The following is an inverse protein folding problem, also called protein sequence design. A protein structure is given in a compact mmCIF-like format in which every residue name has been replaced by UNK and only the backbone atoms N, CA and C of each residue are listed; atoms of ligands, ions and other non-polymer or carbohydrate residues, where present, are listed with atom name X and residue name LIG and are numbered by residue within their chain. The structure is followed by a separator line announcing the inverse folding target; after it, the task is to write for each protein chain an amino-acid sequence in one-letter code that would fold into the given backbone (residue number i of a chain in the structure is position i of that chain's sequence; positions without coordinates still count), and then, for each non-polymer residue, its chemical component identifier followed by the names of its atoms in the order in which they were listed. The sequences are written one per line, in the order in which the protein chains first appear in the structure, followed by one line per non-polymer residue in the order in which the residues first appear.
data_IF_293358586886
#
_entry.id   IF_293358586886
#
_cell.length_a   1.000
_cell.length_b   1.000
_cell.length_c   1.000
_cell.angle_alpha   90.00
_cell.angle_beta   90.00
_cell.angle_gamma   90.00
#
_symmetry.space_group_name_H-M   'P 1'
#
loop_
_entity.id
_entity.type
_entity.pdbx_description
1 polymer ?
#
# COMPACT_ATOMS: atom_id res chain seq x y z
N UNK A 1 -3.57 -0.50 -18.50
CA UNK A 1 -2.78 -0.90 -17.64
C UNK A 1 -3.48 -2.01 -17.29
N UNK A 2 -2.34 -2.78 -17.70
CA UNK A 2 -1.96 -4.47 -17.99
C UNK A 2 -1.61 -4.73 -16.19
N UNK A 3 -1.73 -5.88 -16.08
CA UNK A 3 -0.59 -6.61 -15.26
C UNK A 3 0.48 -6.85 -14.42
N UNK A 4 1.19 -6.10 -15.68
CA UNK A 4 2.56 -5.87 -15.53
C UNK A 4 2.82 -4.71 -15.56
N UNK A 5 2.04 -3.68 -15.35
CA UNK A 5 2.41 -2.22 -15.18
C UNK A 5 1.88 -2.17 -13.26
N UNK A 6 1.39 -2.92 -13.05
CA UNK A 6 1.49 -2.68 -11.96
C UNK A 6 2.41 -2.96 -10.68
N UNK A 7 2.52 -2.35 -9.54
CA UNK A 7 3.88 -2.29 -9.18
C UNK A 7 3.68 -3.51 -7.96
N UNK A 8 5.03 -3.98 -7.50
CA UNK A 8 5.14 -5.25 -6.35
C UNK A 8 4.12 -6.37 -6.91
N UNK A 9 3.63 -7.12 -5.88
CA UNK A 9 3.17 -8.55 -6.47
C UNK A 9 2.69 -9.24 -7.03
N UNK A 10 3.71 -9.57 -7.79
CA UNK A 10 4.49 -9.56 -9.06
C UNK A 10 4.01 -11.55 -9.37
N UNK A 11 4.14 -11.97 -8.24
CA UNK A 11 4.01 -13.41 -8.38
C UNK A 11 2.36 -13.62 -7.67
N UNK A 12 1.98 -12.86 -7.16
CA UNK A 12 0.65 -12.93 -7.22
C UNK A 12 -0.28 -12.99 -8.64
N UNK A 13 -0.26 -11.42 -8.40
CA UNK A 13 -0.37 -11.11 -10.06
C UNK A 13 -0.58 -12.54 -11.44
N UNK A 14 0.82 -12.70 -11.09
CA UNK A 14 1.05 -13.59 -12.48
C UNK A 14 -0.14 -15.32 -11.87
N UNK A 15 -0.07 -15.98 -10.80
CA UNK A 15 -0.79 -16.97 -10.28
C UNK A 15 -2.37 -16.37 -10.46
N UNK A 16 -2.37 -15.05 -10.30
CA UNK A 16 -4.16 -14.65 -10.80
C UNK A 16 -4.65 -14.88 -11.79
N UNK A 17 -3.56 -14.11 -12.59
CA UNK A 17 -3.62 -14.24 -14.14
C UNK A 17 -4.02 -15.35 -14.87
N UNK A 18 -3.11 -16.69 -14.44
CA UNK A 18 -2.65 -17.67 -14.98
C UNK A 18 -4.30 -18.80 -14.52
N UNK A 19 -4.57 -18.79 -13.22
CA UNK A 19 -5.79 -19.01 -12.63
C UNK A 19 -7.52 -18.30 -13.48
N UNK A 20 -6.93 -17.04 -13.74
CA UNK A 20 -8.32 -16.74 -14.51
C UNK A 20 -8.53 -16.67 -16.10
N UNK A 21 -7.24 -17.62 -16.48
CA UNK A 21 -6.96 -17.85 -18.15
C UNK A 21 -7.46 -19.23 -17.92
N UNK A 22 -6.88 -20.12 -17.24
CA UNK A 22 -7.47 -21.98 -17.07
C UNK A 22 -8.57 -21.76 -16.63
N UNK A 23 -9.82 -20.67 -16.42
CA UNK A 23 -10.62 -21.12 -15.74
C UNK A 23 -11.05 -21.77 -14.31
N UNK A 24 -10.00 -21.78 -13.90
CA UNK A 24 -9.63 -22.05 -12.47
C UNK A 24 -10.13 -21.07 -11.16
N UNK A 25 -9.99 -19.83 -11.38
CA UNK A 25 -9.69 -19.17 -10.56
C UNK A 25 -11.20 -19.04 -9.72
N UNK A 26 -11.48 -18.59 -8.78
CA UNK A 26 -13.10 -19.11 -8.28
C UNK A 26 -13.76 -17.63 -8.30
N UNK A 27 -15.27 -17.55 -8.90
CA UNK A 27 -15.71 -16.91 -9.16
C UNK A 27 -15.84 -15.60 -7.82
N UNK A 28 -15.63 -15.98 -6.64
CA UNK A 28 -15.85 -15.24 -5.49
C UNK A 28 -14.86 -14.60 -4.98
N UNK A 29 -14.00 -13.48 -4.66
CA UNK A 29 -12.77 -13.37 -4.59
C UNK A 29 -12.78 -12.56 -3.38
N UNK A 30 -12.06 -12.09 -2.46
CA UNK A 30 -11.43 -10.95 -1.64
C UNK A 30 -10.18 -10.50 -1.91
N UNK A 31 -9.87 -9.29 -2.20
CA UNK A 31 -8.69 -8.61 -2.83
C UNK A 31 -8.54 -7.92 -1.40
N UNK A 32 -7.91 -8.38 -0.31
CA UNK A 32 -7.76 -7.85 1.20
C UNK A 32 -5.99 -7.50 1.60
N UNK A 33 -5.89 -6.42 2.23
CA UNK A 33 -4.63 -5.59 2.44
C UNK A 33 -4.48 -4.36 2.73
N UNK A 34 -3.53 -3.40 2.82
CA UNK A 34 -3.68 -2.27 3.58
C UNK A 34 -4.24 -1.88 1.91
N UNK A 35 -4.98 0.11 2.14
CA UNK A 35 -5.05 0.89 1.69
C UNK A 35 -4.54 1.22 0.15
N UNK A 36 -4.37 1.79 -0.79
CA UNK A 36 -3.37 2.01 -1.84
C UNK A 36 -2.21 1.62 -1.86
N UNK A 37 -2.20 -0.30 -1.52
CA UNK A 37 -1.42 -1.20 -2.77
C UNK A 37 -1.89 -1.73 -3.82
N UNK A 38 -2.88 -1.34 -4.38
CA UNK A 38 -2.96 -1.59 -5.67
C UNK A 38 -4.47 -2.60 -5.64
N UNK A 39 -4.96 -3.17 -4.83
CA UNK A 39 -6.04 -4.09 -4.72
C UNK A 39 -7.11 -3.45 -5.85
N UNK A 40 -7.63 -2.33 -5.91
CA UNK A 40 -8.99 -2.05 -6.74
C UNK A 40 -8.30 -2.06 -8.13
N UNK A 41 -6.83 -1.19 -8.03
CA UNK A 41 -6.33 -1.72 -9.75
C UNK A 41 -6.38 -2.88 -10.48
N UNK A 42 -5.85 -3.83 -9.29
CA UNK A 42 -6.04 -5.55 -9.73
C UNK A 42 -7.02 -6.03 -10.05
N UNK A 43 -8.07 -5.62 -9.26
CA UNK A 43 -9.52 -5.71 -9.61
C UNK A 43 -10.19 -5.74 -10.89
N UNK A 44 -9.81 -4.41 -11.48
CA UNK A 44 -9.65 -3.66 -12.83
C UNK A 44 -8.80 -4.42 -13.71
N UNK A 45 -7.81 -4.75 -13.77
CA UNK A 45 -7.10 -5.51 -14.37
C UNK A 45 -7.36 -6.64 -14.31
N UNK A 46 -8.07 -7.83 -13.59
CA UNK A 46 -8.32 -8.75 -13.64
C UNK A 46 -9.64 -8.86 -14.71
N UNK A 47 -10.74 -7.93 -14.27
CA UNK A 47 -11.68 -7.85 -15.55
C UNK A 47 -11.64 -7.35 -16.37
N UNK A 48 -10.31 -6.42 -16.94
CA UNK A 48 -9.70 -6.38 -18.64
C UNK A 48 -9.09 -7.50 -19.56
N UNK A 49 -8.63 -8.86 -18.16
CA UNK A 49 -8.01 -9.90 -18.79
C UNK A 49 -9.44 -10.65 -19.32
N UNK A 50 -10.43 -10.61 -18.48
CA UNK A 50 -11.04 -11.42 -18.55
C UNK A 50 -12.08 -11.59 -19.97
N UNK A 51 -11.98 -9.88 -20.02
CA UNK A 51 -12.93 -9.32 -21.44
C UNK A 51 -12.08 -8.63 -22.80
N UNK A 52 -10.40 -8.61 -22.62
CA UNK A 52 -10.12 -8.40 -23.50
C UNK A 52 -9.70 -8.70 -25.05
N UNK A 53 -10.10 -7.69 -26.26
CA UNK A 53 -10.11 -8.51 -27.43
C UNK A 53 -8.99 -9.08 -27.73
N UNK A 54 -7.86 -8.61 -27.36
CA UNK A 54 -6.68 -9.10 -27.76
C UNK A 54 -5.21 -9.32 -26.67
N UNK A 55 -5.54 -10.45 -25.68
CA UNK A 55 -4.91 -10.46 -24.48
C UNK A 55 -3.48 -11.00 -25.03
N UNK A 56 -2.75 -10.53 -23.82
CA UNK A 56 -1.01 -11.30 -24.27
C UNK A 56 -1.36 -13.09 -23.96
N UNK A 57 -0.84 -13.87 -25.06
CA UNK A 57 -0.37 -15.13 -24.59
C UNK A 57 0.28 -15.68 -23.68
N UNK A 58 0.60 -16.23 -22.45
CA UNK A 58 1.39 -17.36 -21.78
C UNK A 58 2.35 -17.23 -22.28
N UNK A 59 3.78 -16.92 -22.50
CA UNK A 59 5.01 -17.77 -22.53
C UNK A 59 5.59 -18.36 -21.17
N UNK A 60 6.81 -19.00 -21.73
CA UNK A 60 7.82 -19.84 -20.62
C UNK A 60 7.76 -18.86 -19.74
N UNK A 61 8.23 -17.83 -19.75
CA UNK A 61 8.45 -16.33 -18.14
C UNK A 61 7.65 -15.64 -18.32
N UNK A 62 6.33 -15.97 -19.14
CA UNK A 62 5.48 -14.48 -19.07
C UNK A 62 4.20 -15.24 -18.42
N UNK A 63 3.58 -14.36 -18.01
CA UNK A 63 1.51 -14.74 -17.30
C UNK A 63 0.98 -14.08 -18.43
N UNK A 64 -0.25 -14.65 -18.96
CA UNK A 64 -1.60 -13.82 -19.59
C UNK A 64 -1.55 -12.85 -19.11
N UNK A 65 -1.59 -11.53 -20.01
CA UNK A 65 -1.97 -10.52 -19.50
C UNK A 65 -3.20 -10.06 -20.36
N UNK A 66 -3.81 -8.86 -19.93
CA UNK A 66 -4.61 -7.87 -20.96
C UNK A 66 -3.76 -6.95 -21.74
N UNK A 67 -4.13 -6.51 -22.68
CA UNK A 67 -2.95 -5.77 -23.60
C UNK A 67 -3.16 -4.34 -23.24
N UNK A 68 -4.17 -3.73 -22.93
CA UNK A 68 -4.09 -2.30 -21.75
C UNK A 68 -4.52 -1.16 -22.71
N UNK A 69 -4.73 -1.70 -24.21
CA UNK A 69 -4.87 -0.49 -25.12
C UNK A 69 -5.58 -0.95 -26.29
N UNK A 70 -6.87 -1.74 -26.11
CA UNK A 70 -8.04 -2.28 -26.72
C UNK A 70 -9.30 -1.49 -26.09
N UNK A 71 -10.16 -1.33 -27.10
CA UNK A 71 -11.68 -0.21 -26.96
C UNK A 71 -12.13 -0.89 -25.80
N UNK A 72 -12.09 -2.59 -24.99
CA UNK A 72 -12.79 -3.01 -24.39
C UNK A 72 -11.71 -2.52 -22.88
N UNK A 73 -10.57 -2.77 -22.60
CA UNK A 73 -9.37 -2.19 -22.21
C UNK A 73 -9.81 -0.49 -21.36
N UNK A 74 -9.54 0.10 -22.74
CA UNK A 74 -9.60 1.17 -22.24
C UNK A 74 -11.24 1.72 -21.51
N UNK A 75 -12.25 1.14 -21.86
CA UNK A 75 -13.47 1.62 -21.44
C UNK A 75 -13.76 1.16 -20.09
N UNK A 76 -13.22 -0.36 -19.47
CA UNK A 76 -13.35 -0.68 -18.57
C UNK A 76 -12.22 -0.07 -17.52
N UNK A 77 -10.77 0.41 -17.44
CA UNK A 77 -9.88 1.88 -16.58
C UNK A 77 -10.59 2.99 -16.92
N UNK A 78 -11.63 3.20 -17.81
CA UNK A 78 -12.85 4.39 -17.15
C UNK A 78 -13.92 4.13 -16.85
N UNK A 79 -13.91 2.79 -16.39
CA UNK A 79 -15.85 2.74 -15.27
C UNK A 79 -16.77 2.61 -16.83
N UNK A 80 -16.33 2.06 -17.43
CA UNK A 80 -17.83 2.78 -18.92
C UNK A 80 -17.98 1.10 -19.35
N UNK A 81 -17.70 0.59 -19.26
CA UNK A 81 -17.55 -1.09 -19.82
C UNK A 81 -19.28 -1.70 -19.17
N UNK A 82 -20.00 -1.73 -20.17
CA UNK A 82 -21.39 -2.46 -19.61
C UNK A 82 -21.43 -3.69 -18.56
N UNK A 83 -20.07 -4.50 -18.71
CA UNK A 83 -20.07 -5.51 -17.82
C UNK A 83 -19.00 -5.63 -17.03
N UNK A 84 -18.81 -4.76 -16.53
CA UNK A 84 -18.06 -3.85 -15.42
C UNK A 84 -18.61 -3.48 -14.30
N UNK A 85 -19.11 -3.39 -13.15
CA UNK A 85 -19.71 -2.61 -12.04
C UNK A 85 -18.52 -2.63 -11.42
N UNK A 86 -18.73 -1.17 -10.57
CA UNK A 86 -17.83 -0.59 -9.71
C UNK A 86 -19.41 -0.42 -8.56
N UNK A 87 -19.36 -0.81 -7.53
CA UNK A 87 -19.97 -0.60 -6.43
C UNK A 87 -18.86 -0.19 -4.90
N UNK A 88 -19.01 1.27 -5.09
CA UNK A 88 -18.19 2.34 -4.03
C UNK A 88 -19.74 2.65 -3.15
N UNK A 89 -19.01 2.59 -1.56
CA UNK A 89 -19.65 3.68 -0.65
C UNK A 89 -20.30 4.73 -1.32
N UNK A 90 -21.68 5.10 -0.53
CA UNK A 90 -22.35 6.38 -1.05
C UNK A 90 -21.96 7.54 -0.29
N UNK A 91 -22.57 8.92 -0.19
CA UNK A 91 -21.91 9.98 0.36
C UNK A 91 -21.92 9.71 1.79
N UNK A 92 -22.62 8.58 2.69
CA UNK A 92 -22.67 8.55 3.94
C UNK A 92 -21.72 7.52 4.16
N UNK A 93 -20.77 6.91 3.14
CA UNK A 93 -19.48 6.48 3.74
C UNK A 93 -20.10 5.42 3.72
N UNK A 94 -20.74 4.69 3.85
CA UNK A 94 -21.46 2.75 3.61
C UNK A 94 -22.04 2.68 2.68
N UNK A 95 -21.60 1.25 2.16
CA UNK A 95 -22.17 0.24 1.03
C UNK A 95 -23.64 0.11 1.24
N UNK A 96 -24.91 0.32 0.91
CA UNK A 96 -26.39 -0.15 1.21
C UNK A 96 -26.63 -1.06 0.37
N UNK A 97 -27.95 -1.87 1.23
CA UNK A 97 -28.17 -2.75 0.31
C UNK A 97 -29.25 -3.15 -1.34
N UNK A 98 -29.30 -1.65 -1.46
CA UNK A 98 -30.40 -1.45 -2.46
C UNK A 98 -28.63 -1.46 -3.65
N UNK A 99 -27.74 -1.23 -3.14
CA UNK A 99 -26.73 -1.22 -3.98
C UNK A 99 -26.29 -2.56 -4.71
N UNK A 100 -26.23 -3.24 -3.55
CA UNK A 100 -26.30 -4.73 -3.73
C UNK A 100 -27.29 -5.63 -4.37
N UNK A 101 -28.18 -5.38 -3.92
CA UNK A 101 -29.18 -5.59 -5.05
C UNK A 101 -29.24 -5.72 -6.30
N UNK A 102 -29.36 -4.36 -6.61
CA UNK A 102 -29.10 -4.07 -7.73
C UNK A 102 -27.95 -4.41 -8.88
N UNK A 103 -27.05 -4.40 -8.06
CA UNK A 103 -25.76 -5.67 -8.65
C UNK A 103 -25.52 -6.93 -8.92
N UNK A 104 -26.72 -7.62 -7.93
CA UNK A 104 -26.91 -9.05 -7.85
C UNK A 104 -28.08 -9.06 -8.91
N UNK A 105 -29.30 -8.54 -9.17
CA UNK A 105 -30.06 -8.11 -10.54
C UNK A 105 -29.04 -7.98 -11.58
N UNK A 106 -28.64 -7.09 -11.63
CA UNK A 106 -27.55 -7.19 -13.21
C UNK A 106 -26.71 -8.56 -13.31
N UNK A 107 -26.26 -9.08 -12.41
CA UNK A 107 -25.31 -10.35 -12.58
C UNK A 107 -25.73 -11.60 -13.17
N UNK A 108 -26.81 -11.64 -13.07
CA UNK A 108 -28.07 -12.84 -13.25
C UNK A 108 -28.13 -12.86 -14.90
N UNK A 109 -28.18 -11.86 -15.68
CA UNK A 109 -28.51 -11.57 -17.09
C UNK A 109 -26.81 -12.03 -17.56
N UNK A 110 -26.76 -12.83 -19.13
CA UNK A 110 -25.70 -12.58 -19.72
C UNK A 110 -24.83 -11.50 -19.50
N UNK A 111 -23.61 -11.35 -19.61
CA UNK A 111 -22.74 -10.60 -20.30
C UNK A 111 -23.37 -9.76 -21.69
N UNK A 112 -23.21 -8.77 -21.91
CA UNK A 112 -24.18 -7.57 -22.73
C UNK A 112 -22.79 -7.87 -24.31
N UNK A 113 -21.55 -7.47 -23.96
CA UNK A 113 -20.84 -7.02 -24.89
C UNK A 113 -19.64 -7.91 -24.89
N UNK A 114 -19.13 -8.27 -23.35
CA UNK A 114 -17.79 -9.43 -22.73
C UNK A 114 -18.14 -10.67 -22.78
N UNK A 115 -16.94 -10.95 -22.31
CA UNK A 115 -17.05 -12.58 -22.18
C UNK A 115 -17.53 -12.57 -20.78
N UNK A 116 -17.24 -12.11 -19.92
CA UNK A 116 -17.44 -12.14 -18.56
C UNK A 116 -17.84 -11.02 -17.50
N UNK A 117 -19.13 -11.36 -16.76
CA UNK A 117 -19.38 -10.16 -16.30
C UNK A 117 -18.24 -9.69 -14.83
N UNK A 118 -17.81 -8.87 -14.25
CA UNK A 118 -17.19 -8.34 -12.95
C UNK A 118 -17.83 -7.79 -12.30
N UNK A 119 -18.45 -8.10 -11.22
CA UNK A 119 -18.64 -7.17 -9.97
C UNK A 119 -17.59 -6.66 -9.02
N UNK A 120 -17.29 -5.55 -9.29
CA UNK A 120 -16.35 -5.13 -8.05
C UNK A 120 -16.58 -4.33 -6.58
N UNK A 121 -16.61 -4.58 -5.50
CA UNK A 121 -16.86 -4.00 -4.57
C UNK A 121 -15.80 -3.27 -3.87
N UNK A 122 -15.38 -2.40 -3.82
CA UNK A 122 -14.80 -1.48 -3.76
C UNK A 122 -15.16 -0.72 -2.24
N UNK A 123 -13.72 -0.87 -1.10
CA UNK A 123 -14.40 -0.64 0.43
C UNK A 123 -15.31 -1.80 0.74
N UNK A 124 -15.63 -2.78 0.94
CA UNK A 124 -15.98 -4.12 1.06
C UNK A 124 -16.38 -4.22 2.66
N UNK A 125 -15.85 -3.58 2.96
CA UNK A 125 -15.58 -3.58 4.74
C UNK A 125 -17.03 -2.20 5.22
N UNK A 126 -17.02 -1.80 4.19
CA UNK A 126 -17.75 -0.43 4.34
C UNK A 126 -19.54 -1.17 4.09
N UNK A 127 -19.45 -2.21 3.31
CA UNK A 127 -20.84 -2.81 3.59
C UNK A 127 -21.43 -2.76 4.74
N UNK A 128 -22.75 -2.28 4.29
CA UNK A 128 -24.03 -2.80 5.62
C UNK A 128 -23.95 -4.05 6.08
N UNK A 129 -24.20 -4.41 7.04
CA UNK A 129 -24.65 -5.73 7.69
C UNK A 129 -25.46 -6.77 6.63
N UNK A 130 -26.87 -5.55 6.39
CA UNK A 130 -27.81 -6.02 5.31
C UNK A 130 -27.40 -6.04 3.70
N UNK A 131 -25.99 -5.11 3.40
CA UNK A 131 -25.82 -5.34 2.09
C UNK A 131 -24.89 -6.70 1.95
N UNK A 132 -23.79 -7.18 2.85
CA UNK A 132 -23.87 -8.25 3.21
C UNK A 132 -24.30 -9.22 3.19
N UNK A 133 -25.34 -9.32 3.68
CA UNK A 133 -26.54 -10.63 3.83
C UNK A 133 -27.14 -10.64 2.47
N UNK A 134 -27.50 -9.85 1.57
CA UNK A 134 -27.96 -9.76 0.57
C UNK A 134 -27.34 -10.79 -0.57
N UNK A 135 -25.93 -10.16 -0.64
CA UNK A 135 -24.75 -11.18 -1.29
C UNK A 135 -24.73 -12.57 -1.14
N UNK A 136 -24.95 -13.27 0.13
CA UNK A 136 -24.62 -14.41 0.70
C UNK A 136 -24.87 -15.54 -0.48
N UNK A 137 -26.45 -15.41 -1.18
CA UNK A 137 -26.85 -16.26 -1.79
C UNK A 137 -25.70 -16.14 -3.33
N UNK A 138 -26.06 -15.27 -3.85
CA UNK A 138 -25.13 -14.93 -5.10
C UNK A 138 -23.39 -15.12 -4.82
N UNK A 139 -22.99 -14.79 -4.15
CA UNK A 139 -21.58 -15.42 -3.69
C UNK A 139 -21.56 -16.85 -3.47
N UNK A 140 -21.63 -17.61 -3.07
CA UNK A 140 -22.57 -19.29 -3.22
C UNK A 140 -22.80 -19.86 -4.18
N UNK A 141 -23.56 -19.62 -4.92
CA UNK A 141 -23.55 -19.87 -6.44
C UNK A 141 -24.09 -18.94 -7.61
N UNK A 142 -22.73 -18.08 -7.79
CA UNK A 142 -22.53 -17.02 -9.14
C UNK A 142 -22.98 -17.30 -10.38
N UNK A 143 -23.63 -16.46 -10.60
CA UNK A 143 -24.08 -16.96 -12.42
C UNK A 143 -22.71 -17.26 -13.25
N UNK A 144 -23.04 -18.37 -14.01
CA UNK A 144 -21.56 -19.14 -14.59
C UNK A 144 -20.31 -17.96 -15.43
N UNK A 145 -21.01 -17.00 -15.71
CA UNK A 145 -20.31 -16.00 -16.65
C UNK A 145 -20.15 -14.62 -15.62
N UNK A 146 -20.35 -15.12 -14.24
CA UNK A 146 -20.01 -13.66 -13.14
C UNK A 146 -19.10 -13.89 -12.53
N UNK A 147 -18.48 -12.60 -12.19
CA UNK A 147 -17.28 -12.97 -10.92
C UNK A 147 -17.64 -11.81 -10.16
N UNK A 148 -17.19 -11.57 -8.86
CA UNK A 148 -17.56 -11.23 -8.19
C UNK A 148 -16.05 -10.78 -7.24
N UNK A 149 -15.28 -10.01 -6.84
CA UNK A 149 -14.14 -9.35 -6.23
C UNK A 149 -14.66 -8.16 -5.17
N UNK A 150 -14.43 -8.38 -3.98
CA UNK A 150 -15.00 -7.53 -2.76
C UNK A 150 -12.82 -7.32 -2.52
N UNK A 151 -12.93 -5.99 -2.79
CA UNK A 151 -11.64 -5.28 -2.32
C UNK A 151 -11.97 -4.49 -0.68
N UNK A 152 -10.90 -4.73 -0.15
CA UNK A 152 -10.96 -4.44 1.60
C UNK A 152 -9.71 -4.14 2.27
N UNK A 153 -8.92 -3.36 2.87
CA UNK A 153 -8.43 -3.01 3.81
C UNK A 153 -8.75 -3.77 5.32
N UNK A 154 -9.92 -3.96 5.45
CA UNK A 154 -10.23 -4.66 6.89
C UNK A 154 -11.04 -6.20 6.52
N UNK A 155 -10.64 -7.24 6.06
CA UNK A 155 -11.53 -8.13 5.92
C UNK A 155 -11.86 -9.07 7.24
N UNK A 156 -11.73 -8.70 8.14
CA UNK A 156 -12.27 -8.90 9.34
C UNK A 156 -13.89 -8.63 9.70
N UNK A 157 -13.90 -7.00 8.92
CA UNK A 157 -14.95 -6.91 9.26
C UNK A 157 -15.99 -7.39 8.26
N UNK A 158 -15.70 -7.77 7.06
CA UNK A 158 -17.20 -8.85 6.31
C UNK A 158 -17.54 -9.88 7.67
N UNK A 159 -18.59 -10.08 7.32
CA UNK A 159 -19.26 -10.93 8.14
C UNK A 159 -18.33 -12.49 7.69
N UNK A 160 -18.46 -13.13 8.58
CA UNK A 160 -17.72 -14.58 8.47
C UNK A 160 -18.47 -15.24 7.13
N UNK A 161 -19.81 -15.43 7.49
CA UNK A 161 -20.68 -16.01 6.21
C UNK A 161 -20.18 -15.42 4.57
N UNK A 162 -19.77 -14.06 4.58
CA UNK A 162 -18.99 -13.53 3.56
C UNK A 162 -17.52 -14.43 3.31
N UNK A 163 -16.82 -14.30 4.29
CA UNK A 163 -15.56 -14.76 4.32
C UNK A 163 -15.21 -16.36 3.82
N UNK A 164 -16.46 -17.25 4.16
CA UNK A 164 -16.36 -18.24 4.47
C UNK A 164 -16.70 -18.89 2.59
N UNK A 165 -17.42 -17.85 1.65
CA UNK A 165 -17.54 -17.99 0.52
C UNK A 165 -17.04 -17.68 -0.87
N UNK A 166 -15.91 -16.86 -0.68
CA UNK A 166 -14.58 -16.16 -1.13
C UNK A 166 -13.66 -16.16 -0.88
N UNK A 167 -12.89 -16.83 -1.89
CA UNK A 167 -11.54 -17.18 -2.12
C UNK A 167 -10.30 -15.73 -1.61
N UNK A 168 -9.81 -15.76 -0.87
CA UNK A 168 -9.67 -14.74 -0.20
C UNK A 168 -7.79 -14.35 -1.20
N UNK A 169 -7.49 -13.17 -1.53
CA UNK A 169 -5.94 -13.07 -2.24
C UNK A 169 -5.73 -12.18 -1.24
N UNK A 170 -4.30 -11.95 -0.92
CA UNK A 170 -3.90 -11.33 0.16
C UNK A 170 -2.85 -10.65 -0.77
N UNK A 171 -2.75 -9.20 -0.77
CA UNK A 171 -1.76 -7.87 -0.81
C UNK A 171 -1.00 -8.01 -0.04
N UNK A 172 0.16 -7.95 0.21
CA UNK A 172 0.92 -7.12 1.28
C UNK A 172 1.44 -5.93 0.61
N UNK A 173 2.11 -4.90 1.98
CA UNK A 173 2.59 -3.89 2.26
C UNK A 173 3.13 -3.81 0.99
N UNK A 174 4.12 -3.06 -0.31
CA UNK A 174 4.50 -2.68 -1.24
C UNK A 174 6.08 -2.41 -0.58
N UNK A 175 7.08 -2.99 -1.33
CA UNK A 175 8.16 -2.58 -0.77
C UNK A 175 8.84 -1.06 -0.92
N UNK A 176 9.70 -0.28 -0.51
CA UNK A 176 10.04 0.95 -0.50
C UNK A 176 10.43 1.71 -2.05
N UNK A 177 11.41 1.06 -2.36
CA UNK A 177 11.51 0.74 -3.70
C UNK A 177 11.01 0.45 -5.11
N UNK A 178 9.74 -0.08 -4.72
CA UNK A 178 8.31 -0.68 -5.41
C UNK A 178 7.94 1.42 -5.66
N UNK A 179 7.53 1.45 -4.74
CA UNK A 179 6.71 2.37 -4.43
C UNK A 179 7.57 3.89 -5.06
N UNK A 180 9.05 4.25 -4.83
CA UNK A 180 9.46 5.01 -5.33
C UNK A 180 9.54 4.89 -7.02
N UNK A 181 9.31 3.74 -7.43
CA UNK A 181 9.70 3.55 -8.97
C UNK A 181 8.23 3.80 -9.56
N UNK A 182 7.43 3.89 -8.67
CA UNK A 182 5.87 4.09 -9.32
C UNK A 182 5.79 5.87 -9.01
N UNK A 183 6.42 6.37 -8.13
CA UNK A 183 5.85 7.74 -7.90
C UNK A 183 7.05 8.72 -9.26
N UNK A 184 8.39 8.19 -9.28
CA UNK A 184 9.19 8.42 -10.34
C UNK A 184 8.34 8.53 -12.34
N UNK A 185 7.80 7.06 -12.17
CA UNK A 185 7.71 6.81 -13.28
C UNK A 185 6.29 7.46 -13.88
N UNK A 186 5.16 7.52 -12.72
CA UNK A 186 3.93 8.04 -13.07
C UNK A 186 3.33 9.14 -12.73
N UNK A 187 4.61 9.95 -11.97
CA UNK A 187 3.56 10.74 -10.77
C UNK A 187 4.95 12.26 -10.61
N UNK A 188 5.96 11.87 -11.37
CA UNK A 188 6.94 12.61 -12.06
C UNK A 188 7.91 13.03 -10.75
N UNK A 189 7.89 12.67 -9.88
CA UNK A 189 8.74 12.83 -8.09
C UNK A 189 10.08 12.85 -8.83
N UNK A 190 11.05 13.56 -8.11
CA UNK A 190 12.41 13.24 -8.39
C UNK A 190 12.76 11.83 -7.35
N UNK A 191 14.46 11.31 -7.72
CA UNK A 191 14.72 10.34 -6.75
C UNK A 191 14.55 10.87 -5.28
N UNK A 192 14.81 11.66 -5.61
CA UNK A 192 15.05 12.02 -3.81
C UNK A 192 13.44 12.12 -3.00
N UNK A 193 12.66 13.02 -3.51
CA UNK A 193 11.90 13.10 -3.23
C UNK A 193 10.43 11.61 -3.09
N UNK A 194 10.95 10.99 -4.29
CA UNK A 194 10.75 9.97 -3.91
C UNK A 194 10.48 8.79 -3.30
N UNK A 195 12.05 8.57 -2.74
CA UNK A 195 12.31 7.45 -1.60
C UNK A 195 12.01 8.13 0.08
N UNK A 196 11.90 9.70 -0.39
CA UNK A 196 11.59 10.36 0.77
C UNK A 196 9.88 9.88 1.41
N UNK A 197 9.03 9.82 0.52
CA UNK A 197 7.63 9.53 0.57
C UNK A 197 7.48 8.04 0.37
N UNK A 198 8.20 7.68 0.12
CA UNK A 198 8.24 5.98 -0.45
C UNK A 198 8.78 5.41 1.87
N UNK A 199 9.56 6.12 2.05
CA UNK A 199 9.79 6.00 3.64
C UNK A 199 8.88 5.67 4.14
N UNK A 200 7.77 6.87 4.03
CA UNK A 200 6.98 7.41 5.29
C UNK A 200 5.01 6.53 4.85
N UNK A 201 5.00 6.10 3.23
CA UNK A 201 4.15 5.42 3.27
C UNK A 201 4.09 3.90 3.53
N UNK A 202 4.30 3.48 4.41
CA UNK A 202 3.99 2.23 5.08
C UNK A 202 3.49 1.63 3.89
N UNK A 203 4.50 0.92 2.80
CA UNK A 203 4.03 0.19 1.64
C UNK A 203 2.64 0.28 1.14
N UNK A 204 2.17 1.93 1.15
CA UNK A 204 1.11 2.14 0.32
C UNK A 204 1.47 3.28 -0.49
N UNK A 205 1.16 3.52 -2.14
CA UNK A 205 1.26 4.51 -2.70
C UNK A 205 0.33 5.45 -2.86
N UNK A 206 -0.69 5.28 -2.12
CA UNK A 206 -1.64 6.26 -1.90
C UNK A 206 -1.48 7.10 -0.73
N UNK A 207 -0.67 6.33 0.24
CA UNK A 207 -0.28 7.60 1.44
C UNK A 207 0.92 8.29 1.12
N UNK A 208 1.92 7.32 0.27
CA UNK A 208 2.86 8.64 -0.50
C UNK A 208 2.94 9.40 -1.68
N UNK A 209 1.19 9.42 -2.09
CA UNK A 209 1.08 10.99 -2.55
C UNK A 209 -0.13 11.91 -1.96
N UNK A 210 -0.55 11.31 -1.00
CA UNK A 210 -1.35 12.33 0.13
C UNK A 210 -0.36 13.43 0.94
N UNK A 211 1.05 13.68 0.67
CA UNK A 211 1.87 14.48 1.28
C UNK A 211 2.66 15.22 0.35
N UNK A 212 3.12 16.06 1.49
CA UNK A 212 3.85 17.69 0.55
C UNK A 212 5.13 16.65 0.14
N UNK A 213 5.87 17.07 -0.99
CA UNK A 213 6.79 16.49 -1.21
C UNK A 213 8.28 16.94 -0.57
N UNK A 214 8.09 18.59 -0.64
CA UNK A 214 9.50 19.33 -0.13
C UNK A 214 9.72 19.11 1.70
N UNK A 215 8.19 19.00 2.55
CA UNK A 215 8.14 18.78 3.41
C UNK A 215 8.30 17.20 3.86
N UNK A 216 8.52 15.86 2.90
CA UNK A 216 9.22 14.78 2.99
C UNK A 216 11.00 14.94 2.83
N UNK A 217 11.26 15.76 2.21
CA UNK A 217 13.11 16.18 1.60
C UNK A 217 13.51 16.69 3.11
N UNK A 218 12.63 17.63 3.63
CA UNK A 218 13.36 17.99 4.49
C UNK A 218 13.09 17.14 6.29
N UNK A 219 11.93 16.53 6.21
CA UNK A 219 12.15 15.90 7.26
C UNK A 219 13.30 14.79 7.61
N UNK A 220 13.49 14.26 6.38
CA UNK A 220 14.54 13.56 5.61
C UNK A 220 15.67 13.65 6.44
N UNK A 221 15.78 14.78 5.74
CA UNK A 221 17.24 15.60 5.97
C UNK A 221 17.69 15.83 7.45
N UNK A 222 16.71 16.47 8.20
CA UNK A 222 16.22 16.42 9.74
C UNK A 222 16.82 15.31 10.55
N UNK A 223 16.25 13.91 10.17
CA UNK A 223 16.36 13.11 10.79
C UNK A 223 17.77 12.46 9.90
N UNK A 224 18.41 12.48 9.14
CA UNK A 224 19.60 12.20 8.46
C UNK A 224 20.70 13.12 9.57
N UNK A 225 20.67 14.29 9.78
CA UNK A 225 21.30 15.04 10.74
C UNK A 225 21.10 14.76 12.24
N UNK A 226 19.87 14.15 12.84
CA UNK A 226 20.12 13.83 14.14
C UNK A 226 20.49 12.57 14.12
N UNK A 227 20.67 11.76 13.40
CA UNK A 227 21.10 10.21 13.33
C UNK A 227 22.82 10.50 13.36
N UNK A 228 23.30 11.77 12.30
CA UNK A 228 24.77 12.20 12.49
C UNK A 228 25.10 12.77 13.78
N UNK A 229 24.74 13.46 14.27
CA UNK A 229 24.90 14.57 15.61
C UNK A 229 24.97 13.26 16.73
N UNK A 230 23.87 12.47 16.77
CA UNK A 230 24.04 11.24 18.15
C UNK A 230 25.36 10.44 17.62
N UNK A 231 25.49 9.64 16.38
CA UNK A 231 26.98 9.05 16.13
C UNK A 231 28.32 9.99 16.42
N UNK A 232 28.30 11.38 16.71
CA UNK A 232 29.02 11.84 17.16
C UNK A 232 29.39 12.35 18.75
N UNK A 233 28.23 12.42 19.17
CA UNK A 233 27.97 13.11 20.75
C UNK A 233 28.80 12.36 21.80
N UNK A 234 29.43 12.41 22.24
CA UNK A 234 30.86 12.32 23.45
C UNK A 234 30.12 12.86 24.81
N UNK A 235 29.28 13.98 24.92
CA UNK A 235 28.58 14.53 25.62
C UNK A 235 27.05 14.67 25.96
N UNK A 236 26.65 15.03 26.89
CA UNK A 236 25.07 15.47 26.80
C UNK A 236 24.63 16.46 26.26
N UNK A 237 25.54 17.75 26.29
CA UNK A 237 24.99 18.57 25.50
C UNK A 237 25.08 18.67 24.21
N UNK A 238 26.17 17.93 23.69
CA UNK A 238 26.11 17.31 22.08
C UNK A 238 24.49 16.44 21.43
N UNK A 239 24.60 15.45 22.51
CA UNK A 239 22.92 14.75 22.25
C UNK A 239 22.06 15.72 22.48
N UNK A 240 21.64 16.78 23.52
CA UNK A 240 20.68 17.74 23.49
C UNK A 240 20.96 18.73 22.14
N UNK A 241 21.92 18.67 21.50
CA UNK A 241 22.05 19.39 20.37
C UNK A 241 21.20 18.94 18.71
N UNK A 242 21.02 17.11 19.06
CA UNK A 242 20.44 16.75 17.99
C UNK A 242 18.93 16.94 18.04
N UNK A 243 18.54 17.06 19.50
CA UNK A 243 17.07 16.98 19.01
C UNK A 243 16.86 18.12 18.82
N UNK A 244 17.55 19.13 18.32
CA UNK A 244 17.46 20.75 17.43
C UNK A 244 17.35 20.11 16.20
N UNK A 245 17.62 19.29 15.58
CA UNK A 245 17.97 19.05 14.33
C UNK A 245 17.02 18.13 13.74
N UNK A 246 16.17 17.65 14.93
CA UNK A 246 14.14 16.77 14.36
C UNK A 246 13.59 18.09 14.52
N UNK A 247 13.76 19.65 15.17
CA UNK A 247 13.19 20.98 14.99
C UNK A 247 13.28 21.51 16.11
N UNK A 248 13.54 23.04 16.19
CA UNK A 248 13.77 24.07 16.57
C UNK A 248 12.28 24.29 17.43
N UNK A 249 12.47 25.30 18.78
CA UNK A 249 11.33 25.58 19.45
C UNK A 249 9.95 25.61 19.28
N UNK A 250 9.41 25.38 18.10
CA UNK A 250 8.17 25.43 17.93
C UNK A 250 7.62 23.98 16.87
N UNK A 251 8.22 23.18 16.61
CA UNK A 251 7.82 21.74 15.61
C UNK A 251 6.56 21.43 16.45
N UNK A 252 5.55 21.62 15.34
CA UNK A 252 4.18 21.07 15.48
C UNK A 252 4.32 19.37 16.28
N UNK A 253 3.39 18.59 16.43
CA UNK A 253 3.06 17.62 16.67
C UNK A 253 3.50 16.64 15.26
N UNK A 254 2.51 17.01 14.31
CA UNK A 254 2.73 16.22 13.07
C UNK A 254 3.91 16.12 12.49
N UNK A 255 4.69 17.34 12.58
CA UNK A 255 6.29 17.56 11.61
C UNK A 255 7.15 16.74 12.40
N UNK A 256 7.11 16.65 13.57
CA UNK A 256 8.22 16.02 14.47
C UNK A 256 7.28 14.71 14.18
N UNK A 257 6.53 14.15 14.50
CA UNK A 257 6.07 12.17 14.01
C UNK A 257 6.27 11.74 12.96
N UNK A 258 6.37 12.93 11.79
CA UNK A 258 6.43 12.57 10.19
C UNK A 258 8.52 12.03 10.82
N UNK A 259 9.26 13.19 11.05
CA UNK A 259 10.76 13.36 11.16
C UNK A 259 10.60 11.82 11.87
N UNK A 260 10.49 11.19 13.20
CA UNK A 260 10.48 10.27 14.14
C UNK A 260 10.43 9.08 13.20
N UNK A 261 9.49 8.82 12.41
CA UNK A 261 9.09 7.82 11.64
C UNK A 261 10.37 7.57 10.71
N UNK A 262 10.53 8.89 10.06
CA UNK A 262 12.00 8.55 9.22
C UNK A 262 13.13 8.23 10.07
N UNK A 263 13.61 8.66 10.61
CA UNK A 263 14.35 8.16 12.40
C UNK A 263 14.06 6.54 12.34
N UNK A 264 12.78 6.21 12.40
CA UNK A 264 12.46 4.97 12.84
C UNK A 264 12.99 3.88 11.40
N UNK A 265 12.69 4.57 9.89
CA UNK A 265 12.98 4.00 8.68
C UNK A 265 14.55 4.04 8.43
N UNK A 266 15.07 4.74 9.37
CA UNK A 266 16.75 4.81 8.49
C UNK A 266 17.23 4.23 9.85
N UNK A 267 16.76 3.49 11.10
CA UNK A 267 17.37 2.50 11.99
C UNK A 267 16.68 1.82 11.65
N UNK A 268 16.45 0.76 10.52
CA UNK A 268 15.47 0.03 10.10
C UNK A 268 16.64 -0.75 9.38
N UNK A 269 17.18 0.38 8.18
CA UNK A 269 17.42 -0.14 7.45
C UNK A 269 19.19 0.36 7.75
N UNK A 270 19.46 0.46 8.78
CA UNK A 270 20.77 0.59 9.69
C UNK A 270 20.77 -0.96 9.86
N UNK A 271 20.05 -1.73 10.39
CA UNK A 271 19.65 -2.73 10.73
C UNK A 271 19.55 -3.72 9.65
N UNK A 272 19.10 -3.67 8.73
CA UNK A 272 19.18 -4.51 7.45
C UNK A 272 20.46 -4.55 6.62
N UNK A 273 21.28 -3.34 6.34
CA UNK A 273 23.10 -2.93 6.56
C UNK A 273 23.77 -4.09 7.51
N UNK A 274 23.18 -4.45 8.90
CA UNK A 274 24.26 -4.92 9.62
C UNK A 274 23.91 -6.38 9.26
N UNK A 275 22.60 -6.75 9.39
CA UNK A 275 22.44 -8.30 8.67
C UNK A 275 22.55 -8.69 7.18
N UNK A 276 23.02 -7.70 6.33
CA UNK A 276 23.94 -8.20 5.38
C UNK A 276 22.27 -8.55 4.33
N UNK A 277 20.98 -8.30 4.22
CA UNK A 277 20.28 -7.78 3.60
C UNK A 277 20.03 -6.96 2.45
N UNK A 278 19.18 -7.69 1.25
CA UNK A 278 19.16 -7.44 0.16
C UNK A 278 19.07 -5.77 -0.34
N UNK A 279 20.29 -5.17 -0.86
CA UNK A 279 19.90 -3.31 -1.05
C UNK A 279 18.41 -3.11 -1.49
N UNK A 280 17.66 -3.94 -2.11
CA UNK A 280 16.13 -3.97 -2.34
C UNK A 280 14.94 -3.22 -1.47
N UNK A 281 15.56 -4.30 0.07
CA UNK A 281 14.26 -3.73 1.14
C UNK A 281 14.85 -2.78 1.97
N UNK A 282 16.10 -1.70 1.31
CA UNK A 282 16.52 -0.41 2.42
C UNK A 282 15.18 0.14 1.78
N UNK A 283 14.87 1.34 2.13
CA UNK A 283 13.78 2.71 2.07
C UNK A 283 14.71 3.69 1.81
N UNK A 284 15.68 3.63 1.60
CA UNK A 284 16.46 4.91 1.72
C UNK A 284 17.89 4.23 0.67
N UNK A 285 17.46 3.80 -0.35
CA UNK A 285 18.55 3.22 -0.86
C UNK A 285 19.44 4.18 -2.15
N UNK A 286 18.64 4.95 -2.27
CA UNK A 286 19.43 6.32 -3.17
C UNK A 286 20.48 7.05 -1.96
N UNK A 287 20.13 7.00 -0.34
CA UNK A 287 21.03 7.04 0.40
C UNK A 287 22.19 6.33 0.97
N UNK A 288 22.21 5.40 0.72
CA UNK A 288 22.84 3.63 0.84
C UNK A 288 24.52 4.22 1.57
N UNK A 289 25.21 5.53 0.64
CA UNK A 289 26.50 5.69 0.92
C UNK A 289 26.71 6.39 2.79
N UNK A 290 25.54 6.70 2.79
CA UNK A 290 25.46 8.14 4.31
C UNK A 290 25.21 6.92 5.18
N UNK A 291 24.12 6.13 4.90
CA UNK A 291 23.62 5.23 6.11
C UNK A 291 24.76 3.85 6.21
N UNK A 292 25.83 3.69 5.24
CA UNK A 292 26.50 2.65 5.59
C UNK A 292 27.96 3.53 6.87
N UNK A 293 28.14 4.96 6.42
CA UNK A 293 29.24 5.51 7.49
C UNK A 293 28.16 5.47 8.85
N UNK A 294 26.78 5.44 8.69
CA UNK A 294 26.11 5.46 10.33
C UNK A 294 26.12 4.14 10.78
N UNK A 295 26.27 3.19 10.10
CA UNK A 295 26.23 1.72 11.00
C UNK A 295 27.94 1.92 11.32
N UNK A 296 28.52 1.98 11.11
CA UNK A 296 29.79 1.83 11.74
C UNK A 296 29.74 2.44 13.36
N UNK A 297 28.61 3.24 13.73
CA UNK A 297 28.44 3.60 14.95
C UNK A 297 27.17 3.33 15.12
N UNK A 298 26.22 2.67 14.86
CA UNK A 298 25.41 2.29 15.07
C UNK A 298 25.45 0.70 14.98
N UNK A 299 25.95 -0.04 16.05
CA UNK A 299 25.84 -1.93 16.39
C UNK A 299 24.74 -1.94 16.58
N UNK A 300 24.24 -3.59 16.00
CA UNK A 300 22.97 -3.90 15.99
C UNK A 300 22.54 -4.05 17.08
N UNK A 301 22.89 -3.89 18.37
CA UNK A 301 21.96 -3.73 19.83
C UNK A 301 22.07 -1.96 20.33
N UNK A 302 22.66 -1.40 19.27
CA UNK A 302 22.59 0.07 19.73
C UNK A 302 21.26 0.70 18.61
N UNK A 303 21.33 0.25 17.67
CA UNK A 303 20.09 -0.03 16.47
C UNK A 303 18.70 -0.67 17.07
N UNK A 304 18.34 -1.11 17.61
CA UNK A 304 17.37 -1.58 18.59
C UNK A 304 17.33 -0.68 19.53
N UNK A 305 17.83 -0.72 20.62
CA UNK A 305 17.49 0.45 21.73
C UNK A 305 17.04 1.39 20.74
N UNK A 306 18.09 1.85 19.79
CA UNK A 306 17.15 3.02 19.36
C UNK A 306 16.24 3.09 18.73
N UNK A 307 15.16 2.09 17.77
CA UNK A 307 14.47 1.75 17.35
C UNK A 307 13.60 1.99 18.53
N UNK A 308 13.57 1.07 19.41
CA UNK A 308 12.64 1.12 20.65
C UNK A 308 12.47 2.29 21.28
N UNK A 309 13.28 3.22 21.75
CA UNK A 309 13.06 4.47 21.65
C UNK A 309 12.09 5.37 20.90
N UNK A 310 12.72 5.40 19.81
CA UNK A 310 11.81 6.03 18.88
C UNK A 310 10.00 5.80 19.11
N UNK A 311 9.87 4.21 18.89
CA UNK A 311 8.67 3.60 18.82
C UNK A 311 7.98 4.57 19.86
N UNK A 312 8.84 4.55 21.78
CA UNK A 312 8.39 4.78 22.49
C UNK A 312 7.83 6.72 22.27
N UNK A 313 8.87 7.51 21.68
CA UNK A 313 8.86 8.59 21.24
C UNK A 313 7.71 9.20 20.43
N UNK A 314 7.00 8.22 19.51
CA UNK A 314 6.32 8.45 18.08
C UNK A 314 4.81 8.02 19.45
N UNK A 315 4.70 6.88 20.60
CA UNK A 315 3.52 6.56 21.60
C UNK A 315 3.33 8.00 22.21
N UNK A 316 4.32 8.73 22.48
CA UNK A 316 4.46 9.29 23.33
C UNK A 316 3.56 10.46 22.93
N UNK A 317 3.88 11.29 21.13
CA UNK A 317 3.24 12.31 20.83
C UNK A 317 1.86 11.67 20.76
N UNK A 318 1.36 10.32 20.10
CA UNK A 318 0.23 9.92 20.16
C UNK A 318 -0.73 10.70 21.57
N UNK A 319 -0.32 10.23 22.72
CA UNK A 319 -0.67 10.10 23.99
C UNK A 319 -0.74 11.88 24.26
N UNK A 320 -0.42 13.00 23.41
CA UNK A 320 -0.64 14.33 23.94
C UNK A 320 0.96 14.81 24.35
N UNK A 321 2.21 13.91 24.21
CA UNK A 321 2.88 14.52 25.20
C UNK A 321 3.39 15.62 24.45
N UNK A 322 4.43 16.72 24.97
CA UNK A 322 5.16 17.88 24.31
C UNK A 322 6.07 17.74 23.47
N UNK A 323 5.64 17.87 22.00
CA UNK A 323 7.27 17.45 21.01
C UNK A 323 8.19 18.31 21.49
N UNK A 324 8.45 19.12 22.16
CA UNK A 324 9.84 19.41 22.65
C UNK A 324 10.71 18.48 23.52
N UNK A 325 9.67 17.85 24.83
CA UNK A 325 10.07 17.29 25.39
C UNK A 325 10.30 15.83 24.92
N UNK A 326 9.58 15.20 23.97
CA UNK A 326 9.73 14.02 23.45
C UNK A 326 10.91 13.93 22.61
N UNK A 327 11.36 15.30 21.74
CA UNK A 327 12.63 15.66 21.21
C UNK A 327 13.85 15.09 22.08
N UNK A 328 13.88 16.06 23.01
CA UNK A 328 14.92 15.70 24.09
C UNK A 328 14.97 15.37 24.84
N UNK A 329 14.10 14.00 25.18
CA UNK A 329 14.42 12.67 25.85
C UNK A 329 15.14 11.43 24.73
N UNK A 330 14.22 11.88 23.32
CA UNK A 330 14.53 10.59 22.07
C UNK A 330 15.94 11.14 22.41
N UNK A 331 16.92 12.26 22.09
CA UNK A 331 18.51 12.75 21.83
C UNK A 331 19.20 12.34 22.95
N UNK A 332 18.42 11.62 24.71
CA UNK A 332 19.40 10.85 24.95
C UNK A 332 19.31 9.30 25.36
N UNK A 333 18.35 8.97 24.33
CA UNK A 333 18.05 7.48 24.16
C UNK A 333 18.37 6.65 22.92
N UNK A 334 19.06 7.47 21.83
CA UNK A 334 19.35 7.15 21.05
C UNK A 334 21.16 7.65 20.54
#
# INVERSE_FOLDING_TARGET
MPFRDLAGHRRLLELTARAAVRGSLPPSLIFAGPDGVGKRLAALVLAQLFNCLSPVAPGPDQAPDACGHCSVCRRIARGVHADVMMIEPGETGSIKVDQARAAIERSAYRPFEGRRRVVIVDDADAMEASAQNALLKTLEEPPAASTFVLVTARPDLLLPTVRSRCQRVRFAPLGPSDIAAVLMRDHGFSEESAHAAAALAEGSIGRALEGDTDAYVEARDAAVAMLETVARASNPAQRLAAARALGRDKIDRDELGRRLRLVSSMLRDLGALDAQADDRSLAHGDRKGELQRLAASFDGGRTVRAFSAVDEALAALDRNASPKIVADWLAFQV
#
